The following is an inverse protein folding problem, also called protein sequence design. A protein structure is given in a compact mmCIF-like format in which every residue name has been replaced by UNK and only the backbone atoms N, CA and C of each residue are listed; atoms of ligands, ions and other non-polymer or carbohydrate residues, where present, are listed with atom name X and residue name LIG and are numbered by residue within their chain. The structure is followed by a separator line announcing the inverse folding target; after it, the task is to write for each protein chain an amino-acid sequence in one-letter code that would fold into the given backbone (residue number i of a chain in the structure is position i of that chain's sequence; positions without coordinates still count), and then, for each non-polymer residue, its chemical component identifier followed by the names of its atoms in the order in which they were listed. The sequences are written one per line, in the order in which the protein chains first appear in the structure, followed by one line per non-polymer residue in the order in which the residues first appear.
data_IF_511066765333
#
_entry.id   IF_511066765333
#
_cell.length_a   1.000
_cell.length_b   1.000
_cell.length_c   1.000
_cell.angle_alpha   90.00
_cell.angle_beta   90.00
_cell.angle_gamma   90.00
#
_symmetry.space_group_name_H-M   'P 1'
#
loop_
_entity.id
_entity.type
_entity.pdbx_description
1 polymer ?
#
# COMPACT_ATOMS: atom_id res chain seq x y z
N UNK A 1 -22.72 2.92 -1.52
CA UNK A 1 -21.81 4.10 -1.02
C UNK A 1 -20.49 4.16 -1.04
N UNK A 2 -19.51 4.92 -1.39
CA UNK A 2 -18.43 4.66 -1.91
C UNK A 2 -17.15 5.27 -0.47
N UNK A 3 -16.44 4.27 0.20
CA UNK A 3 -15.84 4.85 1.42
C UNK A 3 -14.25 5.10 0.77
N UNK A 4 -13.60 6.26 1.60
CA UNK A 4 -11.86 6.22 1.60
C UNK A 4 -11.23 5.93 2.47
N UNK A 5 -10.54 4.58 2.06
CA UNK A 5 -9.83 3.72 3.13
C UNK A 5 -8.28 3.73 2.81
N UNK A 6 -7.79 4.02 3.43
CA UNK A 6 -6.55 4.16 3.80
C UNK A 6 -5.58 3.03 4.90
N UNK A 7 -4.41 1.82 3.84
CA UNK A 7 -3.66 1.37 4.69
C UNK A 7 -2.47 1.87 4.85
N UNK A 8 -2.24 2.09 6.09
CA UNK A 8 -0.91 2.89 6.82
C UNK A 8 -0.41 1.50 7.29
N UNK A 9 0.94 1.93 8.31
CA UNK A 9 2.09 0.76 9.38
C UNK A 9 2.28 -0.38 8.03
N UNK A 10 2.63 -0.34 6.52
CA UNK A 10 3.40 -1.15 6.08
C UNK A 10 4.39 -0.66 5.49
N UNK A 11 5.39 -1.39 4.93
CA UNK A 11 6.52 -1.23 4.14
C UNK A 11 6.24 -0.76 2.84
N UNK A 12 4.88 -1.88 2.45
CA UNK A 12 4.62 -1.59 0.70
C UNK A 12 4.47 -2.98 0.59
N UNK A 13 3.61 -2.34 -0.94
CA UNK A 13 2.79 -3.75 -1.68
C UNK A 13 3.22 -3.55 -3.12
N UNK A 14 3.99 -4.14 -3.75
CA UNK A 14 3.38 -5.89 -3.78
C UNK A 14 4.67 -6.83 -3.25
N UNK A 15 5.43 -6.41 -2.41
CA UNK A 15 6.87 -7.03 -2.16
C UNK A 15 5.86 -7.17 -0.69
N UNK A 16 5.63 -8.72 -0.54
CA UNK A 16 5.16 -9.15 0.62
C UNK A 16 6.47 -9.55 1.53
N UNK A 17 6.56 -8.62 2.77
CA UNK A 17 7.41 -8.99 3.77
C UNK A 17 7.01 -9.86 5.15
N UNK A 18 5.87 -9.76 5.27
CA UNK A 18 5.19 -9.52 6.06
C UNK A 18 3.45 -10.26 5.84
N UNK A 19 2.88 -11.35 6.53
CA UNK A 19 1.69 -11.29 6.72
C UNK A 19 0.78 -10.70 6.48
N UNK A 20 0.70 -9.18 7.38
CA UNK A 20 0.24 -7.95 7.03
C UNK A 20 0.00 -7.30 5.60
N UNK A 21 1.60 -7.61 5.31
CA UNK A 21 2.01 -6.83 3.85
C UNK A 21 0.64 -7.57 2.83
N UNK A 22 0.88 -9.00 3.09
CA UNK A 22 -0.13 -10.28 2.29
C UNK A 22 -1.63 -9.86 2.51
N UNK A 23 -1.95 -9.61 3.45
CA UNK A 23 -3.36 -9.50 3.70
C UNK A 23 -3.76 -7.99 2.77
N UNK A 24 -2.95 -7.05 2.96
CA UNK A 24 -3.47 -5.74 2.29
C UNK A 24 -3.14 -6.02 0.65
N UNK A 25 -2.69 -6.60 0.12
CA UNK A 25 -2.08 -7.21 -0.65
C UNK A 25 -3.04 -7.55 -1.91
N UNK A 26 -4.11 -8.71 -0.88
CA UNK A 26 -5.11 -9.41 -1.34
C UNK A 26 -6.74 -8.29 -1.22
N UNK A 27 -6.44 -7.86 -0.08
CA UNK A 27 -7.56 -6.88 0.86
C UNK A 27 -7.78 -5.95 -0.37
N UNK A 28 -6.48 -5.11 -0.79
CA UNK A 28 -6.81 -3.99 -0.94
C UNK A 28 -7.22 -4.05 -2.78
N UNK A 29 -6.87 -4.77 -3.18
CA UNK A 29 -7.56 -4.88 -4.53
C UNK A 29 -9.24 -5.04 -4.87
N UNK A 30 -9.10 -5.81 -3.74
CA UNK A 30 -11.21 -6.15 -3.28
C UNK A 30 -11.83 -5.07 -3.14
N UNK A 31 -11.03 -4.50 -2.70
CA UNK A 31 -12.06 -3.08 -2.08
C UNK A 31 -12.23 -1.71 -3.28
N UNK A 32 -10.99 -1.92 -3.85
CA UNK A 32 -10.90 -0.91 -5.03
C UNK A 32 -12.17 -1.67 -5.74
N UNK A 33 -11.53 -2.67 -6.19
CA UNK A 33 -12.89 -3.55 -6.87
C UNK A 33 -14.65 -3.34 -6.64
N UNK A 34 -14.66 -3.17 -5.36
CA UNK A 34 -16.09 -2.98 -5.15
C UNK A 34 -16.39 -1.76 -5.05
N UNK A 35 -15.96 -0.48 -5.67
CA UNK A 35 -15.83 1.15 -5.71
C UNK A 35 -15.64 1.95 -4.66
N UNK A 36 -14.77 1.41 -4.04
CA UNK A 36 -13.90 2.29 -2.79
C UNK A 36 -12.72 2.71 -3.39
N UNK A 37 -12.57 3.90 -2.51
CA UNK A 37 -11.30 5.04 -2.76
C UNK A 37 -10.70 4.21 -2.12
N UNK A 38 -9.57 3.40 -2.35
CA UNK A 38 -8.57 2.52 -1.78
C UNK A 38 -6.87 3.62 -1.61
N UNK A 39 -6.18 3.60 -0.50
CA UNK A 39 -4.97 4.22 -1.07
C UNK A 39 -4.43 3.51 0.21
N UNK A 40 -2.82 2.91 -0.34
CA UNK A 40 -2.26 2.17 0.51
C UNK A 40 -1.07 3.19 0.33
N UNK A 41 -0.30 3.20 1.88
CA UNK A 41 0.60 4.11 1.93
C UNK A 41 2.02 3.17 2.65
N UNK A 42 2.91 3.52 1.68
CA UNK A 42 4.50 2.57 2.05
C UNK A 42 5.27 3.31 1.88
N UNK A 43 6.36 2.64 2.02
CA UNK A 43 8.21 3.19 2.04
C UNK A 43 8.48 3.64 0.72
N UNK A 44 9.16 4.29 0.32
CA UNK A 44 9.87 4.07 -1.11
C UNK A 44 10.67 3.68 -1.64
N UNK A 45 11.58 2.77 -0.65
CA UNK A 45 12.25 1.91 -1.16
C UNK A 45 11.50 0.21 -1.12
N UNK A 46 10.61 0.06 -0.44
CA UNK A 46 9.87 -1.19 -0.49
C UNK A 46 8.95 -0.83 -1.88
N UNK A 47 8.04 0.28 -2.36
CA UNK A 47 7.65 0.40 -3.63
C UNK A 47 8.03 1.02 -4.66
N UNK A 48 9.35 0.42 -5.03
CA UNK A 48 9.90 0.89 -5.97
C UNK A 48 9.46 -0.25 -7.44
N UNK A 49 9.29 0.24 -8.09
CA UNK A 49 8.47 -0.25 -9.82
C UNK A 49 6.80 -0.74 -9.43
N UNK A 50 6.33 -0.26 -8.29
CA UNK A 50 4.79 -0.13 -7.77
C UNK A 50 3.83 0.51 -8.94
N UNK A 51 4.78 2.05 -9.33
CA UNK A 51 4.05 3.13 -10.01
C UNK A 51 3.08 3.66 -9.02
N UNK A 52 2.21 4.62 -9.39
CA UNK A 52 0.80 5.38 -8.22
C UNK A 52 -0.27 4.55 -8.07
N UNK A 53 -0.33 3.26 -8.97
CA UNK A 53 -1.61 2.33 -8.97
C UNK A 53 -0.80 0.99 -8.99
N UNK A 54 -1.78 0.32 -7.83
CA UNK A 54 -2.18 -0.98 -8.24
C UNK A 54 -2.84 -1.84 -8.16
N UNK A 55 -3.42 -2.17 -8.94
CA UNK A 55 -4.79 -3.25 -9.22
C UNK A 55 -6.34 -2.30 -8.93
N UNK A 56 -5.71 -0.88 -8.95
CA UNK A 56 -7.30 0.29 -8.53
C UNK A 56 -7.00 0.74 -7.32
N UNK A 57 -5.91 0.20 -7.01
CA UNK A 57 -5.65 0.59 -5.51
C UNK A 57 -4.38 1.75 -5.69
N UNK A 58 -4.71 3.23 -5.05
CA UNK A 58 -3.63 4.39 -5.48
C UNK A 58 -2.49 3.49 -4.21
N UNK A 59 -1.50 4.11 -4.22
CA UNK A 59 -0.72 3.97 -3.80
C UNK A 59 0.69 4.90 -3.70
N UNK A 60 1.01 5.07 -2.20
CA UNK A 60 1.52 6.46 -1.88
C UNK A 60 3.18 6.47 -1.53
N UNK A 61 4.04 6.67 -1.92
CA UNK A 61 5.36 6.67 -1.35
C UNK A 61 5.38 7.47 -0.18
N UNK A 62 6.06 7.51 1.14
CA UNK A 62 6.10 8.41 1.47
C UNK A 62 7.45 8.12 2.04
N UNK A 63 8.22 9.47 2.07
CA UNK A 63 10.00 9.52 2.52
C UNK A 63 10.29 9.20 3.61
N UNK A 64 11.21 7.97 3.64
CA UNK A 64 11.51 8.11 4.85
C UNK A 64 12.90 7.61 4.99
N UNK A 65 13.70 7.93 6.63
CA UNK A 65 15.22 7.61 6.67
C UNK A 65 15.46 6.23 6.76
N UNK A 66 16.13 5.79 5.69
CA UNK A 66 16.83 5.00 5.90
C UNK A 66 17.97 4.40 6.86
N UNK A 67 17.26 4.39 8.56
CA UNK A 67 17.97 4.15 9.34
C UNK A 67 17.33 3.39 10.19
N UNK A 68 17.63 1.96 11.03
CA UNK A 68 17.21 1.45 12.08
C UNK A 68 17.57 2.50 13.64
N UNK A 69 18.91 2.96 13.50
CA UNK A 69 19.35 3.84 14.19
C UNK A 69 18.99 5.39 14.07
N UNK A 70 18.78 6.04 15.24
CA UNK A 70 18.58 7.54 15.55
C UNK A 70 19.62 7.71 16.67
#
# INVERSE_FOLDING_TARGET
MSLKIAFMGIRGIPKGYSGFETFVRELAPRLAQRGHDVTVYGRSYHMEGAGDEYRGVRLVSLPTIRSKHL
#
